data_IF_523401044560
#
_entry.id   IF_523401044560
#
_cell.length_a   1.000
_cell.length_b   1.000
_cell.length_c   1.000
_cell.angle_alpha   90.00
_cell.angle_beta   90.00
_cell.angle_gamma   90.00
#
_symmetry.space_group_name_H-M   'P 1'
#
loop_
_entity.id
_entity.type
_entity.pdbx_description
1 polymer ?
#
# COMPACT_ATOMS: atom_id res chain seq x y z
N UNK A 1 2.70 9.21 -18.72
CA UNK A 1 3.09 8.43 -18.07
C UNK A 1 4.62 8.23 -17.48
N UNK A 2 4.75 7.55 -16.19
CA UNK A 2 6.46 7.60 -15.47
C UNK A 2 6.55 6.81 -15.95
N UNK A 3 7.97 7.18 -16.95
CA UNK A 3 8.73 6.15 -17.40
C UNK A 3 9.98 5.36 -16.54
N UNK A 4 8.77 4.21 -16.55
CA UNK A 4 10.06 2.93 -15.74
C UNK A 4 11.86 2.98 -16.13
N UNK A 5 12.14 3.65 -14.71
CA UNK A 5 13.73 3.60 -15.20
C UNK A 5 14.03 1.96 -14.87
N UNK A 6 13.97 1.08 -16.03
CA UNK A 6 14.26 -0.52 -15.61
C UNK A 6 15.04 -0.92 -15.46
N UNK A 7 16.43 -0.23 -15.06
CA UNK A 7 17.55 -0.41 -14.65
C UNK A 7 18.54 -0.09 -13.90
N UNK A 8 17.35 0.49 -12.82
CA UNK A 8 17.86 0.55 -11.19
C UNK A 8 16.98 0.11 -10.03
N UNK A 9 17.29 -0.26 -9.06
CA UNK A 9 16.58 -1.58 -7.90
C UNK A 9 15.93 -2.21 -8.57
N UNK A 10 14.32 -2.94 -8.11
CA UNK A 10 13.51 -3.77 -8.96
C UNK A 10 13.39 -3.67 -10.02
N UNK A 11 13.20 -2.15 -10.76
CA UNK A 11 13.39 -2.38 -12.12
C UNK A 11 13.67 -3.19 -13.01
N UNK A 12 15.11 -3.96 -12.62
CA UNK A 12 16.10 -4.77 -13.28
C UNK A 12 15.22 -6.22 -13.06
N UNK A 13 13.96 -6.69 -11.90
CA UNK A 13 13.67 -7.76 -11.99
C UNK A 13 12.01 -7.95 -12.32
N UNK A 14 11.96 -6.83 -13.11
CA UNK A 14 10.37 -6.40 -13.86
C UNK A 14 10.29 -7.85 -15.31
N UNK A 15 9.69 -8.39 -15.59
CA UNK A 15 9.38 -9.32 -16.11
C UNK A 15 9.13 -8.28 -17.45
N UNK A 16 9.04 -8.96 -18.73
CA UNK A 16 8.51 -8.99 -20.17
C UNK A 16 7.09 -8.64 -19.69
N UNK A 17 6.76 -9.95 -19.43
CA UNK A 17 4.73 -9.63 -19.40
C UNK A 17 4.82 -8.78 -18.09
N UNK A 18 3.38 -8.26 -18.06
CA UNK A 18 2.84 -7.63 -17.26
C UNK A 18 1.55 -8.06 -16.22
N UNK A 19 0.66 -8.87 -16.60
CA UNK A 19 0.35 -9.72 -15.53
C UNK A 19 0.53 -9.72 -14.01
N UNK A 20 -0.50 -9.34 -13.33
CA UNK A 20 -0.30 -9.66 -12.10
C UNK A 20 0.55 -11.14 -11.21
N UNK A 21 0.11 -12.20 -11.75
CA UNK A 21 0.76 -13.56 -12.13
C UNK A 21 2.35 -13.26 -12.28
N UNK A 22 2.15 -12.90 -13.32
CA UNK A 22 4.01 -12.88 -14.07
C UNK A 22 4.99 -11.88 -13.25
N UNK A 23 4.52 -10.45 -12.74
CA UNK A 23 4.91 -9.55 -11.67
C UNK A 23 5.04 -10.39 -10.05
N UNK A 24 4.01 -10.94 -9.87
CA UNK A 24 4.20 -11.33 -8.53
C UNK A 24 5.42 -12.90 -8.62
N UNK A 25 5.42 -13.55 -9.55
CA UNK A 25 6.44 -14.42 -9.96
C UNK A 25 8.23 -14.22 -9.92
N UNK A 26 7.96 -12.53 -10.32
CA UNK A 26 9.08 -12.52 -10.86
C UNK A 26 9.59 -11.69 -9.27
N UNK A 27 8.90 -11.33 -9.00
CA UNK A 27 8.71 -10.54 -7.86
C UNK A 27 9.90 -11.34 -6.89
N UNK A 28 9.12 -12.74 -6.37
CA UNK A 28 9.83 -13.30 -5.00
C UNK A 28 10.80 -13.70 -5.52
N UNK A 29 12.14 -13.07 -6.41
CA UNK A 29 13.63 -13.49 -6.32
C UNK A 29 13.87 -11.67 -6.46
N UNK A 30 13.55 -10.66 -6.04
CA UNK A 30 13.63 -9.76 -5.92
C UNK A 30 15.02 -9.41 -4.78
N UNK A 31 15.95 -8.90 -5.23
CA UNK A 31 17.00 -8.33 -4.76
C UNK A 31 17.38 -6.62 -5.60
N UNK A 32 16.71 -5.74 -5.28
CA UNK A 32 16.75 -4.44 -5.56
C UNK A 32 17.12 -3.36 -4.79
N UNK A 33 17.11 -3.64 -3.53
CA UNK A 33 17.16 -3.39 -2.26
C UNK A 33 17.56 -4.29 -1.43
N UNK A 34 18.67 -3.52 0.12
CA UNK A 34 18.98 -4.27 1.05
C UNK A 34 17.97 -5.22 1.46
N UNK A 35 16.65 -4.27 1.71
CA UNK A 35 15.56 -5.32 2.76
C UNK A 35 15.33 -6.88 2.52
N UNK A 36 15.85 -6.92 1.23
CA UNK A 36 15.83 -8.73 1.11
C UNK A 36 16.63 -9.39 2.07
N UNK A 37 17.92 -9.12 2.44
CA UNK A 37 18.67 -9.69 3.51
C UNK A 37 18.02 -9.98 4.59
N UNK A 38 17.20 -9.45 5.18
CA UNK A 38 16.67 -10.00 6.78
C UNK A 38 15.38 -9.73 6.57
N UNK A 39 14.60 -9.24 5.60
CA UNK A 39 12.87 -9.93 4.92
C UNK A 39 12.98 -11.60 5.33
N UNK A 40 11.82 -12.04 5.55
CA UNK A 40 11.60 -14.07 5.63
C UNK A 40 11.14 -13.88 3.89
N UNK A 41 10.21 -13.21 3.43
CA UNK A 41 10.03 -13.39 2.05
C UNK A 41 9.48 -11.89 1.32
N UNK A 42 9.69 -11.81 0.18
CA UNK A 42 8.78 -10.66 -0.61
C UNK A 42 7.44 -10.65 -0.03
N UNK A 43 6.75 -9.61 -0.10
CA UNK A 43 5.19 -9.57 0.42
C UNK A 43 4.61 -8.55 -0.69
N UNK A 44 4.13 -9.03 -1.99
CA UNK A 44 3.26 -8.68 -2.93
C UNK A 44 1.87 -8.41 -2.80
N UNK A 45 1.41 -7.52 -3.82
CA UNK A 45 -0.12 -6.83 -3.64
C UNK A 45 -0.79 -8.07 -3.67
N UNK A 46 -2.22 -8.01 -3.39
CA UNK A 46 -3.03 -9.09 -3.78
C UNK A 46 -4.90 -8.60 -3.33
N UNK A 47 -5.69 -9.46 -4.29
CA UNK A 47 -6.69 -8.96 -4.30
C UNK A 47 -7.22 -8.57 -5.50
N UNK A 48 -7.99 -8.26 -5.82
CA UNK A 48 -9.02 -8.36 -7.42
C UNK A 48 -8.01 -8.13 -8.21
N UNK A 49 -7.87 -8.54 -9.39
CA UNK A 49 -7.15 -7.93 -10.96
C UNK A 49 -7.47 -6.69 -11.33
N UNK A 50 -9.23 -6.64 -11.50
CA UNK A 50 -10.09 -5.74 -12.14
C UNK A 50 -10.44 -4.80 -10.86
N UNK A 51 -9.93 -5.12 -10.03
CA UNK A 51 -9.89 -3.90 -8.69
C UNK A 51 -10.24 -2.57 -9.16
N UNK A 52 -11.52 -1.52 -8.80
CA UNK A 52 -11.28 -0.26 -9.23
C UNK A 52 -10.72 0.28 -8.09
N UNK A 53 -10.35 0.01 -7.22
CA UNK A 53 -9.67 0.90 -5.41
C UNK A 53 -8.67 -0.42 -5.05
N UNK A 54 -7.51 0.99 -5.39
CA UNK A 54 -6.15 0.05 -4.53
C UNK A 54 -5.84 0.82 -3.69
N UNK A 55 -5.65 -0.04 -2.38
CA UNK A 55 -5.04 0.47 -1.46
C UNK A 55 -3.52 -0.08 -1.47
N UNK A 56 -2.41 1.36 -0.74
CA UNK A 56 -1.08 1.18 -1.15
C UNK A 56 -0.78 2.13 0.86
N UNK A 57 0.15 0.66 1.34
CA UNK A 57 0.74 1.07 2.62
C UNK A 57 1.82 1.53 2.33
N UNK A 58 2.46 1.24 3.60
CA UNK A 58 4.14 1.62 3.17
C UNK A 58 5.06 0.47 3.27
N UNK A 59 5.05 -0.82 4.36
CA UNK A 59 5.81 -1.38 3.90
C UNK A 59 5.09 -2.83 4.51
N UNK A 60 5.46 -4.01 4.42
CA UNK A 60 4.78 -5.31 5.39
C UNK A 60 5.78 -5.06 6.72
N UNK A 61 4.10 -5.50 7.42
CA UNK A 61 4.68 -5.91 8.94
C UNK A 61 5.29 -7.08 9.31
N UNK A 62 5.56 -7.11 10.71
CA UNK A 62 5.57 -9.05 11.02
C UNK A 62 5.25 -9.80 10.39
N UNK A 63 4.03 -9.54 10.61
CA UNK A 63 3.22 -10.49 10.33
C UNK A 63 3.10 -11.16 9.25
N UNK A 64 2.79 -10.09 8.26
CA UNK A 64 3.01 -10.19 6.39
C UNK A 64 4.04 -10.98 6.15
N UNK A 65 5.30 -10.63 6.53
CA UNK A 65 6.91 -10.79 6.21
C UNK A 65 6.90 -12.76 6.65
N UNK A 66 5.98 -12.97 7.59
CA UNK A 66 5.68 -14.50 7.75
C UNK A 66 4.68 -14.89 6.72
N UNK A 67 3.92 -14.27 6.33
CA UNK A 67 2.73 -14.97 5.65
C UNK A 67 2.68 -14.90 4.24
N UNK A 68 3.29 -14.15 3.77
CA UNK A 68 3.28 -13.93 2.19
C UNK A 68 2.37 -12.66 2.08
N UNK A 69 1.22 -12.44 2.65
CA UNK A 69 0.08 -11.98 2.74
C UNK A 69 -0.11 -10.67 2.97
N UNK A 70 -0.46 -9.34 2.41
CA UNK A 70 -0.59 -7.99 2.69
C UNK A 70 -1.77 -7.74 3.55
N UNK A 71 -1.32 -6.83 4.70
CA UNK A 71 -2.33 -6.61 5.69
C UNK A 71 -3.13 -7.82 6.46
N UNK A 72 -2.26 -8.68 6.85
CA UNK A 72 -3.12 -10.22 7.77
C UNK A 72 -2.34 -9.67 8.81
N UNK A 73 -1.82 -8.81 9.54
CA UNK A 73 -1.61 -8.20 10.85
C UNK A 73 -2.72 -7.35 11.87
N UNK A 74 -3.08 -7.22 12.39
CA UNK A 74 -3.64 -6.39 13.14
C UNK A 74 -3.97 -4.79 12.44
N UNK A 75 -3.25 -3.94 11.58
CA UNK A 75 -3.35 -3.10 10.84
C UNK A 75 -4.53 -3.59 9.92
N UNK A 76 -4.20 -4.63 9.36
CA UNK A 76 -5.40 -5.51 7.83
C UNK A 76 -6.32 -5.62 8.95
N UNK A 77 -6.62 -5.97 9.89
CA UNK A 77 -7.91 -6.76 10.64
C UNK A 77 -9.03 -4.98 10.82
N UNK A 78 -7.78 -4.17 11.24
CA UNK A 78 -8.74 -2.44 11.21
C UNK A 78 -8.81 -2.11 10.01
N UNK A 79 -8.04 -2.39 9.32
CA UNK A 79 -8.40 -1.40 7.53
C UNK A 79 -10.18 -2.59 6.90
N UNK A 80 -9.77 -3.91 7.26
CA UNK A 80 -11.11 -4.82 6.66
C UNK A 80 -12.21 -4.35 7.39
N UNK A 81 -12.52 -3.90 8.87
CA UNK A 81 -13.75 -3.26 9.26
C UNK A 81 -13.96 -1.50 9.00
N UNK A 82 -12.74 -1.17 8.22
CA UNK A 82 -13.03 0.09 8.15
C UNK A 82 -13.75 0.13 6.51
N UNK A 83 -12.91 -0.95 6.00
CA UNK A 83 -13.85 -1.03 4.47
C UNK A 83 -15.53 -1.96 4.70
N UNK A 84 -15.51 -2.49 5.71
CA UNK A 84 -16.99 -3.39 5.75
C UNK A 84 -17.92 -1.83 6.52
N UNK A 85 -17.44 -1.36 7.45
CA UNK A 85 -17.91 -0.10 7.61
C UNK A 85 -18.35 0.77 6.24
N UNK A 86 -17.30 1.43 5.70
CA UNK A 86 -17.32 1.92 4.44
C UNK A 86 -17.93 1.31 3.47
N UNK A 87 -19.35 0.25 3.62
CA UNK A 87 -19.68 -0.65 2.57
C UNK A 87 -18.82 -0.95 1.14
N UNK A 88 -17.92 -1.06 1.40
CA UNK A 88 -16.65 -1.63 0.24
C UNK A 88 -16.46 -3.23 0.73
N UNK A 89 -16.63 -3.86 -0.20
CA UNK A 89 -16.28 -5.44 -0.16
C UNK A 89 -14.49 -5.07 -0.29
N UNK A 90 -14.15 -6.33 0.20
CA UNK A 90 -12.74 -6.49 0.73
C UNK A 90 -12.06 -7.65 -0.86
N UNK A 91 -12.85 -8.04 -1.38
CA UNK A 91 -12.84 -8.69 -2.50
C UNK A 91 -12.74 -7.90 -3.90
N UNK A 92 -13.30 -6.66 -3.81
CA UNK A 92 -13.54 -5.75 -4.72
C UNK A 92 -11.95 -5.16 -4.93
N UNK A 93 -11.18 -4.82 -4.24
CA UNK A 93 -10.23 -4.51 -3.90
C UNK A 93 -8.68 -4.97 -3.88
N UNK A 94 -7.65 -3.64 -4.29
CA UNK A 94 -6.43 -4.71 -4.45
C UNK A 94 -5.97 -3.81 -3.33
N UNK A 95 -5.10 -5.00 -2.44
CA UNK A 95 -4.23 -3.98 -1.46
C UNK A 95 -2.74 -4.41 -1.96
N UNK A 96 -2.18 -3.32 -1.67
CA UNK A 96 -0.29 -3.42 -1.34
C UNK A 96 0.09 -2.79 -0.35
N UNK A 97 1.98 -2.28 -0.79
CA UNK A 97 2.64 -1.56 -0.27
C UNK A 97 3.49 -1.26 -0.98
N UNK A 98 3.87 -0.02 -0.93
CA UNK A 98 5.24 0.77 -1.69
C UNK A 98 6.38 0.34 -1.61
N UNK A 99 6.74 -1.03 -0.42
CA UNK A 99 8.03 -1.14 -0.27
C UNK A 99 7.59 -2.39 0.23
N UNK A 100 7.63 -3.80 -1.28
CA UNK A 100 7.27 -5.16 -0.44
C UNK A 100 8.54 -6.07 0.35
N UNK A 101 9.40 -5.33 0.57
CA UNK A 101 10.18 -6.61 2.10
C UNK A 101 10.22 -5.74 3.27
N UNK A 102 9.77 -6.24 4.49
CA UNK A 102 9.50 -5.87 5.60
C UNK A 102 11.10 -5.16 6.61
N UNK A 103 11.53 -4.18 6.89
CA UNK A 103 12.14 -3.26 6.98
C UNK A 103 12.34 -3.55 8.85
N UNK A 104 13.10 -3.82 9.58
CA UNK A 104 12.71 -4.26 10.96
C UNK A 104 14.90 -4.61 11.92
N UNK A 105 14.70 -3.95 12.70
CA UNK A 105 15.93 -4.68 13.53
C UNK A 105 15.24 -5.37 14.61
N UNK A 106 16.65 -6.14 15.29
CA UNK A 106 16.11 -7.34 16.58
C UNK A 106 16.33 -6.37 17.86
N UNK A 107 15.00 -7.10 18.36
CA UNK A 107 15.10 -6.47 19.74
C UNK A 107 14.99 -7.53 20.64
N UNK A 108 15.98 -8.20 21.28
CA UNK A 108 15.89 -9.67 21.98
C UNK A 108 15.30 -10.89 20.71
N UNK A 109 14.12 -11.40 21.23
CA UNK A 109 13.59 -12.12 20.26
C UNK A 109 12.18 -11.56 19.50
N UNK A 110 12.35 -10.11 19.33
CA UNK A 110 11.63 -9.20 18.93
C UNK A 110 11.81 -8.79 17.56
N UNK A 111 11.38 -8.40 16.59
CA UNK A 111 12.10 -7.96 15.10
C UNK A 111 10.77 -6.56 15.22
N UNK A 112 11.36 -5.19 15.72
CA UNK A 112 10.88 -4.30 15.77
C UNK A 112 10.95 -3.57 14.16
N UNK A 113 9.91 -3.40 13.44
CA UNK A 113 9.14 -2.64 12.93
C UNK A 113 10.33 -1.17 12.45
N UNK A 114 10.93 -0.79 11.64
CA UNK A 114 12.19 0.21 11.40
C UNK A 114 11.41 0.98 9.78
N UNK A 115 11.08 2.28 9.57
CA UNK A 115 10.77 2.95 8.22
C UNK A 115 11.76 2.50 7.85
N UNK A 116 11.04 2.26 5.89
CA UNK A 116 12.15 2.57 4.99
C UNK A 116 12.43 4.01 4.88
N UNK A 117 14.01 3.89 4.52
CA UNK A 117 14.18 5.30 4.21
C UNK A 117 14.20 5.43 2.32
N UNK A 118 14.45 6.79 2.45
CA UNK A 118 14.58 7.18 0.83
C UNK A 118 15.23 6.64 -0.56
N UNK A 119 16.10 5.52 -0.43
CA UNK A 119 16.87 4.82 -1.05
C UNK A 119 15.94 3.56 -1.29
N UNK A 120 15.67 2.62 -0.28
CA UNK A 120 14.80 1.91 -0.55
C UNK A 120 13.11 1.75 -1.04
N UNK A 121 12.86 2.77 -0.63
CA UNK A 121 11.64 3.32 -1.40
C UNK A 121 11.82 3.68 -3.04
N UNK A 122 12.53 4.28 -2.95
CA UNK A 122 12.79 4.67 -4.61
C UNK A 122 13.16 3.58 -5.21
N UNK A 123 14.43 2.23 -4.46
CA UNK A 123 14.41 1.21 -4.83
C UNK A 123 13.42 0.11 -5.32
N UNK A 124 12.47 0.08 -4.87
CA UNK A 124 11.29 -0.54 -4.79
C UNK A 124 10.23 0.14 -5.88
N UNK A 125 10.01 1.40 -6.02
CA UNK A 125 8.53 1.74 -6.28
C UNK A 125 8.67 1.31 -7.77
N UNK A 126 9.57 0.47 -8.63
CA UNK A 126 9.07 0.06 -10.12
C UNK A 126 8.20 -1.24 -9.58
N UNK A 127 8.19 -1.83 -8.68
CA UNK A 127 6.94 -2.37 -8.55
C UNK A 127 5.38 -2.29 -8.41
N UNK A 128 5.44 -1.47 -8.05
CA UNK A 128 4.46 -0.07 -6.86
C UNK A 128 3.60 0.12 -8.66
N UNK A 129 4.87 0.85 -9.04
CA UNK A 129 4.31 1.12 -10.88
C UNK A 129 3.54 0.11 -11.44
N UNK A 130 4.09 -0.98 -11.44
CA UNK A 130 4.03 -2.14 -12.39
C UNK A 130 2.59 -2.69 -11.64
N UNK A 131 2.35 -2.69 -10.74
CA UNK A 131 0.93 -3.13 -10.09
C UNK A 131 -0.22 -2.34 -10.63
N UNK A 132 0.11 -0.99 -10.52
CA UNK A 132 -0.81 0.33 -10.70
C UNK A 132 -0.77 0.04 -12.36
N UNK A 133 -0.26 -0.04 -13.58
CA UNK A 133 -0.15 -0.44 -14.81
C UNK A 133 -1.19 -1.86 -15.27
N UNK A 134 -0.99 -2.75 -14.25
CA UNK A 134 -1.67 -3.75 -14.59
C UNK A 134 -2.74 -3.82 -14.11
N UNK A 135 -3.35 -2.98 -13.24
CA UNK A 135 -4.74 -3.09 -12.38
C UNK A 135 -5.46 -1.86 -12.99
N UNK A 136 -4.50 -0.92 -13.42
CA UNK A 136 -5.53 0.04 -13.81
C UNK A 136 -6.59 1.19 -13.07
N UNK A 137 -6.24 1.08 -11.66
CA UNK A 137 -7.37 1.15 -11.03
C UNK A 137 -7.95 2.70 -10.87
N UNK A 138 -9.46 3.41 -10.95
CA UNK A 138 -10.14 4.44 -10.64
C UNK A 138 -9.44 5.39 -10.01
N UNK A 139 -8.85 4.54 -8.86
CA UNK A 139 -8.86 5.37 -7.29
C UNK A 139 -7.45 5.03 -6.79
N UNK A 140 -6.52 5.41 -5.97
CA UNK A 140 -5.76 4.70 -5.46
C UNK A 140 -6.19 5.57 -4.14
N UNK A 141 -5.63 4.92 -3.18
CA UNK A 141 -5.58 5.23 -1.53
C UNK A 141 -4.40 4.88 -0.68
N UNK A 142 -3.81 6.32 -0.24
CA UNK A 142 -2.69 6.26 0.09
C UNK A 142 -2.81 5.83 1.69
N UNK A 143 -2.37 4.95 2.06
CA UNK A 143 -2.28 4.58 3.99
C UNK A 143 -1.34 5.58 4.72
N UNK A 144 -1.32 6.68 4.86
CA UNK A 144 -0.20 7.26 5.34
C UNK A 144 0.83 7.88 4.45
N UNK A 145 1.80 8.48 5.43
CA UNK A 145 2.69 9.89 4.86
C UNK A 145 3.83 9.15 3.35
N UNK A 146 4.52 8.01 4.09
CA UNK A 146 5.18 7.22 2.98
C UNK A 146 4.40 6.55 1.63
N UNK A 147 3.20 6.11 1.66
CA UNK A 147 2.87 5.57 0.25
C UNK A 147 2.51 7.18 -0.40
N UNK A 148 1.46 7.78 0.52
CA UNK A 148 1.66 9.06 0.00
C UNK A 148 2.36 9.63 -1.01
N UNK A 149 3.70 10.26 -0.26
CA UNK A 149 5.16 10.70 -0.77
C UNK A 149 5.51 9.42 -2.07
N UNK A 150 5.16 7.79 -2.29
CA UNK A 150 5.59 7.13 -3.24
C UNK A 150 4.88 7.51 -4.21
N UNK A 151 3.54 8.01 -4.31
CA UNK A 151 2.22 8.33 -5.55
C UNK A 151 2.67 9.85 -5.78
N UNK A 152 2.35 10.40 -4.63
CA UNK A 152 2.72 12.07 -5.25
C UNK A 152 4.10 12.48 -5.62
N UNK A 153 4.94 11.57 -5.02
CA UNK A 153 6.32 12.04 -5.75
C UNK A 153 6.73 13.48 -5.11
N UNK A 154 6.33 14.04 -3.94
CA UNK A 154 6.88 14.70 -2.87
C UNK A 154 6.37 14.58 -1.67
N UNK A 155 6.71 15.35 -0.63
CA UNK A 155 6.31 14.84 0.87
C UNK A 155 4.71 15.62 0.55
N UNK A 156 3.90 14.80 1.35
CA UNK A 156 2.44 15.04 1.94
C UNK A 156 1.88 15.13 3.43
N UNK A 157 1.48 15.83 3.59
CA UNK A 157 1.24 16.37 5.25
C UNK A 157 -0.25 16.00 5.55
N UNK A 158 -0.43 14.53 6.06
CA UNK A 158 -1.39 13.78 5.71
C UNK A 158 -3.27 14.75 6.52
N UNK A 159 -2.67 15.05 7.54
CA UNK A 159 -3.29 16.09 8.26
C UNK A 159 -3.85 17.21 7.37
N UNK A 160 -3.26 17.73 6.30
CA UNK A 160 -3.97 18.93 5.36
C UNK A 160 -4.45 18.36 4.54
N UNK A 161 -4.13 17.11 4.24
CA UNK A 161 -4.75 17.04 2.84
C UNK A 161 -5.72 15.54 2.77
N UNK A 162 -6.05 14.92 4.01
CA UNK A 162 -7.13 13.40 4.31
C UNK A 162 -8.65 13.77 3.25
N UNK A 163 -8.74 12.97 3.18
CA UNK A 163 -10.03 13.08 2.44
C UNK A 163 -10.22 13.95 0.91
N UNK A 164 -9.18 14.10 0.67
CA UNK A 164 -9.09 15.32 -0.44
C UNK A 164 -8.35 14.12 -2.09
N UNK A 165 -9.28 14.61 -3.34
CA UNK A 165 -8.86 14.08 -4.24
C UNK A 165 -7.46 14.85 -4.41
N UNK A 166 -6.23 13.95 -5.21
CA UNK A 166 -5.10 14.72 -5.27
C UNK A 166 -4.82 14.07 -6.64
N UNK A 167 -4.07 14.68 -7.79
CA UNK A 167 -3.63 14.33 -8.72
C UNK A 167 -1.87 13.84 -8.81
N UNK A 168 -1.77 12.86 -9.54
CA UNK A 168 -0.27 12.26 -10.02
C UNK A 168 -0.13 12.33 -11.06
N UNK A 169 1.08 11.28 -11.43
CA UNK A 169 1.45 10.87 -12.61
C UNK A 169 1.00 9.54 -13.03
N UNK A 170 0.38 9.04 -12.15
CA UNK A 170 0.17 7.17 -12.23
C UNK A 170 -1.35 7.28 -12.52
N UNK A 171 -1.78 8.35 -12.81
CA UNK A 171 -3.16 8.44 -14.43
C UNK A 171 -4.53 8.31 -13.62
N UNK A 172 -4.16 8.19 -11.62
CA UNK A 172 -5.83 7.37 -11.22
C UNK A 172 -5.68 9.21 -10.19
N UNK A 173 -7.34 8.84 -9.96
CA UNK A 173 -7.41 9.76 -8.75
C UNK A 173 -7.23 9.54 -7.43
N UNK A 174 -6.13 9.86 -6.26
CA UNK A 174 -5.67 9.75 -5.27
C UNK A 174 -6.69 10.42 -4.16
N UNK A 175 -6.45 9.54 -2.72
CA UNK A 175 -6.84 10.14 -1.65
C UNK A 175 -6.06 9.88 -0.76
N UNK A 176 -5.75 10.38 0.34
CA UNK A 176 -4.31 10.09 1.65
C UNK A 176 -5.02 10.15 2.56
N UNK A 177 -5.22 9.17 3.18
CA UNK A 177 -5.51 8.95 4.60
C UNK A 177 -4.45 8.54 5.66
N UNK A 178 -4.64 8.09 6.90
CA UNK A 178 -3.97 8.10 7.97
C UNK A 178 -4.02 6.51 7.95
N UNK A 179 -2.41 5.80 8.26
CA UNK A 179 -1.91 4.25 8.09
C UNK A 179 -3.20 3.45 9.35
N UNK A 180 -3.76 2.40 9.02
CA UNK A 180 -4.41 2.03 10.28
C UNK A 180 -3.87 1.34 11.24
N UNK A 181 -2.34 1.41 11.38
CA UNK A 181 -1.62 1.37 12.67
C UNK A 181 -1.44 2.55 13.18
N UNK A 182 -1.53 3.50 12.84
CA UNK A 182 -1.62 4.89 13.69
C UNK A 182 -2.82 4.50 14.52
N UNK A 183 -4.06 4.55 14.02
CA UNK A 183 -5.11 4.46 14.96
C UNK A 183 -5.22 3.51 15.79
N UNK A 184 -4.30 2.11 16.05
CA UNK A 184 -4.00 1.21 16.96
C UNK A 184 -3.49 1.78 17.67
N UNK A 185 -1.94 3.02 17.68
CA UNK A 185 -1.61 3.64 19.01
C UNK A 185 -2.88 4.79 19.85
N UNK A 186 -3.63 5.14 19.07
CA UNK A 186 -4.69 5.79 20.09
C UNK A 186 -4.70 4.99 21.21
N UNK A 187 -3.99 5.32 22.77
CA UNK A 187 -4.70 4.66 23.85
C UNK A 187 -6.15 5.22 23.83
N UNK A 188 -6.59 6.33 24.00
CA UNK A 188 -7.77 6.93 24.66
C UNK A 188 -8.53 6.32 23.51
N UNK A 189 -10.01 5.59 24.44
CA UNK A 189 -10.75 5.21 23.14
C UNK A 189 -11.71 6.30 22.33
N UNK A 190 -12.16 7.10 23.41
CA UNK A 190 -12.84 8.18 21.93
C UNK A 190 -12.40 8.36 20.98
N UNK A 191 -10.72 9.29 21.03
CA UNK A 191 -10.16 9.85 20.12
C UNK A 191 -9.81 8.59 19.24
N UNK A 192 -9.70 7.07 19.40
CA UNK A 192 -9.46 6.05 18.69
C UNK A 192 -11.06 5.87 18.08
N UNK A 193 -12.22 6.21 18.70
CA UNK A 193 -13.64 5.85 17.68
C UNK A 193 -13.65 7.60 16.73
N UNK A 194 -13.13 8.42 17.06
CA UNK A 194 -12.71 9.73 16.08
C UNK A 194 -12.39 9.47 15.19
N UNK A 195 -10.70 8.92 15.16
CA UNK A 195 -10.08 8.70 14.06
C UNK A 195 -10.04 7.30 13.34
N UNK A 196 -10.93 6.35 14.30
CA UNK A 196 -11.75 5.08 13.09
C UNK A 196 -12.84 5.94 11.95
N UNK A 197 -14.02 7.01 12.77
CA UNK A 197 -15.13 7.65 11.72
C UNK A 197 -14.69 8.07 10.93
N UNK A 198 -13.91 9.32 11.26
CA UNK A 198 -12.39 9.90 9.95
C UNK A 198 -12.00 8.71 9.19
N UNK A 199 -11.96 7.80 9.01
CA UNK A 199 -10.59 6.98 8.26
C UNK A 199 -12.19 6.28 7.40
N UNK A 200 -13.10 5.68 7.72
CA UNK A 200 -14.00 5.39 7.28
C UNK A 200 -14.72 6.04 6.51
N UNK A 201 -14.77 7.73 6.61
CA UNK A 201 -15.05 8.30 5.38
C UNK A 201 -14.27 9.41 4.39
N UNK A 202 -12.78 9.05 4.47
CA UNK A 202 -12.13 9.15 3.64
C UNK A 202 -12.45 7.91 2.52
N UNK A 203 -12.35 6.66 3.35
CA UNK A 203 -12.53 5.68 2.13
C UNK A 203 -13.91 5.44 1.22
N UNK A 204 -14.89 5.74 2.13
CA UNK A 204 -16.62 6.46 1.59
C UNK A 204 -16.44 7.22 0.47
N UNK A 205 -15.26 8.57 0.59
CA UNK A 205 -14.63 9.33 -0.30
C UNK A 205 -14.07 8.40 -1.73
N UNK A 206 -13.21 7.46 -1.73
CA UNK A 206 -12.97 7.32 -2.18
C UNK A 206 -13.67 6.33 -3.28
N UNK A 207 -14.60 5.81 -2.87
CA UNK A 207 -15.62 4.84 -2.90
C UNK A 207 -16.14 5.88 -4.08
N UNK A 208 -16.72 6.62 -3.71
CA UNK A 208 -18.21 7.78 -4.25
C UNK A 208 -17.87 7.91 -5.55
N UNK A 209 -16.92 7.89 -6.12
CA UNK A 209 -15.75 8.70 -7.45
C UNK A 209 -15.93 6.74 -8.64
N UNK A 210 -16.07 5.83 -7.82
CA UNK A 210 -16.24 4.93 -8.77
C UNK A 210 -17.09 4.83 -9.34
N UNK A 211 -17.22 3.92 -10.59
CA UNK A 211 -18.11 3.98 -11.41
C UNK A 211 -19.43 2.97 -10.48
N UNK A 212 -20.41 2.89 -10.51
CA UNK A 212 -21.21 1.65 -9.81
C UNK A 212 -21.17 0.57 -10.47
N UNK A 213 -20.83 -0.44 -10.00
CA UNK A 213 -20.80 -1.71 -9.84
C UNK A 213 -21.62 -2.56 -9.37
N UNK A 214 -22.66 -2.20 -9.59
CA UNK A 214 -24.38 -2.79 -9.95
C UNK A 214 -24.52 -3.43 -11.26
N UNK A 215 -24.41 -4.19 -11.38
CA UNK A 215 -25.19 -4.67 -12.58
C UNK A 215 -25.77 -6.48 -11.79
#
# INVERSE_FOLDING_TARGET
>A
MAKLESNVGAGKFLPAGRSIRELRAAAATCKGCDLWNNATQIVFGDGSEQAKMMLIGEQPGDQEDLTGIPFSGPAGQLLDRGLADAGIDREEVYITNAVKHFKWLPRGKRRLHQKPNGREITACRPWLVAEVEAIQPGVLVCLGATAARVVLGKMTKISEHRGEFLESDLGSRIIVTVHPSSILRIEDSDMRQVAMRQFIDDLRTAHRVLPDCRV
#
